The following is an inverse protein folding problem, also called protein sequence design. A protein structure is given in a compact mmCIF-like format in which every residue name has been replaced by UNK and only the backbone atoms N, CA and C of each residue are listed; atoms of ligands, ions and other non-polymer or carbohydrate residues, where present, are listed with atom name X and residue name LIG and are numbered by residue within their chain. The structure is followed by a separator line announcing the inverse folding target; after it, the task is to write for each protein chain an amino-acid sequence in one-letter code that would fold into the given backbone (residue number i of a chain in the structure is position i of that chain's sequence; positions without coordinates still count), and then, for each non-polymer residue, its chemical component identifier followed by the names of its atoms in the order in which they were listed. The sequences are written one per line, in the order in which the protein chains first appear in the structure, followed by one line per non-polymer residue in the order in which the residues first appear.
data_IF_318079380936
#
_entry.id   IF_318079380936
#
_cell.length_a   1.000
_cell.length_b   1.000
_cell.length_c   1.000
_cell.angle_alpha   90.00
_cell.angle_beta   90.00
_cell.angle_gamma   90.00
#
_symmetry.space_group_name_H-M   'P 1'
#
loop_
_entity.id
_entity.type
_entity.pdbx_description
1 polymer ?
#
# COMPACT_ATOMS: atom_id res chain seq x y z
N UNK A 1 -23.70 11.52 -15.89
CA UNK A 1 -22.71 12.12 -15.43
C UNK A 1 -22.35 13.12 -16.37
N UNK A 2 -21.82 14.35 -15.47
CA UNK A 2 -21.88 15.92 -16.50
C UNK A 2 -20.96 16.21 -17.13
N UNK A 3 -20.57 15.70 -17.96
CA UNK A 3 -19.02 16.10 -18.39
C UNK A 3 -17.92 16.91 -17.95
N UNK A 4 -18.18 18.37 -17.11
CA UNK A 4 -17.33 18.77 -16.88
C UNK A 4 -16.87 17.66 -15.59
N UNK A 5 -17.90 17.22 -14.62
CA UNK A 5 -17.19 17.13 -13.52
C UNK A 5 -16.56 15.31 -13.65
N UNK A 6 -16.39 14.56 -14.90
CA UNK A 6 -15.93 14.17 -14.91
C UNK A 6 -14.44 13.94 -15.80
N UNK A 7 -14.02 15.79 -16.74
CA UNK A 7 -13.15 16.38 -16.83
C UNK A 7 -12.41 16.87 -15.27
N UNK A 8 -12.88 17.65 -14.73
CA UNK A 8 -12.42 17.73 -13.20
C UNK A 8 -11.84 16.34 -12.53
N UNK A 9 -11.99 15.46 -12.68
CA UNK A 9 -12.47 14.28 -12.15
C UNK A 9 -10.39 13.93 -12.50
N UNK A 10 -10.64 13.54 -13.45
CA UNK A 10 -9.50 13.20 -14.79
C UNK A 10 -8.23 14.58 -14.14
N UNK A 11 -8.43 15.74 -14.13
CA UNK A 11 -7.33 16.79 -13.83
C UNK A 11 -7.18 16.42 -12.44
N UNK A 12 -7.99 16.07 -11.41
CA UNK A 12 -7.03 16.06 -10.09
C UNK A 12 -6.96 14.71 -9.93
N UNK A 13 -6.59 13.58 -10.79
CA UNK A 13 -5.86 12.14 -10.54
C UNK A 13 -4.91 12.55 -11.18
N UNK A 14 -4.28 13.33 -12.23
CA UNK A 14 -3.49 13.31 -13.09
C UNK A 14 -2.39 14.81 -12.10
N UNK A 15 -2.92 15.58 -11.12
CA UNK A 15 -2.11 16.76 -9.79
C UNK A 15 -1.88 15.35 -9.16
N UNK A 16 -2.12 14.72 -8.48
CA UNK A 16 -1.24 13.79 -7.75
C UNK A 16 0.36 13.43 -8.97
N UNK A 17 0.19 13.02 -9.66
CA UNK A 17 1.74 13.08 -10.17
C UNK A 17 2.27 14.22 -10.27
N UNK A 18 2.11 15.41 -10.21
CA UNK A 18 2.72 16.86 -10.44
C UNK A 18 3.25 17.23 -9.44
N UNK A 19 3.15 16.26 -8.21
CA UNK A 19 3.31 17.05 -6.90
C UNK A 19 5.07 17.52 -7.27
N UNK A 20 5.73 16.88 -7.49
CA UNK A 20 7.10 17.02 -7.76
C UNK A 20 7.79 17.98 -8.27
N UNK A 21 6.92 18.52 -9.69
CA UNK A 21 6.87 19.67 -10.57
C UNK A 21 6.60 20.91 -9.52
N UNK A 22 5.50 20.81 -9.18
CA UNK A 22 5.14 22.28 -8.02
C UNK A 22 6.19 22.55 -7.29
N UNK A 23 7.14 21.34 -6.40
CA UNK A 23 8.07 22.03 -5.48
C UNK A 23 8.96 22.23 -6.24
N UNK A 24 9.51 22.03 -7.70
CA UNK A 24 10.51 22.05 -8.45
C UNK A 24 10.55 23.38 -8.63
N UNK A 25 9.29 23.57 -9.72
CA UNK A 25 8.71 25.13 -9.71
C UNK A 25 8.77 26.21 -8.63
N UNK A 26 8.12 25.99 -7.32
CA UNK A 26 8.10 26.83 -6.35
C UNK A 26 9.02 27.33 -5.52
N UNK A 27 10.51 26.04 -6.08
CA UNK A 27 11.83 26.67 -5.13
C UNK A 27 12.86 27.50 -6.52
N UNK A 28 12.61 27.01 -7.79
CA UNK A 28 12.92 28.35 -8.49
C UNK A 28 12.43 29.36 -9.03
N UNK A 29 11.01 29.68 -8.22
CA UNK A 29 10.53 31.02 -8.35
C UNK A 29 10.66 31.61 -7.22
N UNK A 30 11.31 31.10 -6.01
CA UNK A 30 11.37 31.92 -4.98
C UNK A 30 13.22 31.61 -4.48
N UNK A 31 13.91 30.75 -4.99
CA UNK A 31 15.29 30.31 -4.82
C UNK A 31 15.85 31.31 -4.38
N UNK A 32 16.51 33.02 -4.71
CA UNK A 32 16.76 33.40 -3.67
C UNK A 32 16.54 33.81 -2.25
N UNK A 33 15.49 33.82 -2.30
CA UNK A 33 14.45 33.99 -0.53
C UNK A 33 15.17 32.82 0.23
N UNK A 34 14.72 31.58 -0.49
CA UNK A 34 15.51 30.20 0.21
C UNK A 34 16.54 30.15 0.50
N UNK A 35 17.60 30.44 -0.61
CA UNK A 35 19.15 30.45 -0.11
C UNK A 35 19.48 31.81 1.01
N UNK A 36 18.61 32.80 1.04
CA UNK A 36 18.79 33.20 2.31
C UNK A 36 18.29 33.71 3.15
N UNK A 37 17.71 32.66 3.85
CA UNK A 37 16.81 32.86 4.97
C UNK A 37 16.31 30.83 5.52
N UNK A 38 16.45 29.79 4.46
CA UNK A 38 16.65 28.56 4.92
C UNK A 38 17.10 27.69 4.48
N UNK A 39 18.04 28.29 3.52
CA UNK A 39 19.63 27.15 3.42
C UNK A 39 20.17 27.61 4.42
N UNK A 40 20.96 25.77 5.28
CA UNK A 40 21.29 25.59 6.58
C UNK A 40 22.92 26.06 5.64
N UNK A 41 23.53 26.53 4.38
CA UNK A 41 24.85 26.30 4.14
C UNK A 41 24.61 28.22 3.70
N UNK A 42 23.88 29.06 4.18
CA UNK A 42 23.54 30.09 3.83
C UNK A 42 25.21 31.06 4.69
N UNK A 43 25.54 30.56 5.91
CA UNK A 43 27.08 31.28 6.07
C UNK A 43 28.06 30.77 5.64
N UNK A 44 27.98 29.62 4.77
CA UNK A 44 29.47 29.33 4.17
C UNK A 44 29.33 29.90 3.25
N UNK A 45 30.81 30.81 3.14
CA UNK A 45 31.00 31.65 2.14
C UNK A 45 31.68 30.60 0.76
N UNK A 46 31.10 31.42 -0.64
CA UNK A 46 31.21 30.75 -1.68
C UNK A 46 30.33 29.53 -1.68
N UNK A 47 29.20 29.24 -1.03
CA UNK A 47 28.74 28.05 -0.71
C UNK A 47 27.91 27.47 -2.56
N UNK A 48 28.35 26.90 -3.24
CA UNK A 48 27.54 26.30 -4.16
C UNK A 48 25.98 25.99 -4.33
N UNK A 49 25.65 25.63 -2.84
CA UNK A 49 24.52 25.01 -2.33
C UNK A 49 23.39 25.99 -2.93
N UNK A 50 23.29 27.46 -2.66
CA UNK A 50 22.18 28.23 -3.29
C UNK A 50 20.79 27.82 -3.19
N UNK A 51 20.38 27.00 -2.15
CA UNK A 51 19.71 26.63 -1.51
C UNK A 51 18.82 25.11 -1.82
N UNK A 52 19.71 24.22 -2.35
CA UNK A 52 19.51 23.25 -3.07
C UNK A 52 19.30 22.34 -2.13
N UNK A 53 19.82 22.17 -0.49
CA UNK A 53 19.66 21.49 0.33
C UNK A 53 18.02 21.46 0.96
N UNK A 54 17.68 22.00 0.82
CA UNK A 54 15.94 22.86 0.86
C UNK A 54 15.14 22.15 -0.04
N UNK A 55 14.96 22.46 -1.20
CA UNK A 55 15.14 21.50 -2.13
C UNK A 55 14.86 19.78 -2.44
N UNK A 56 15.67 19.22 -1.96
CA UNK A 56 16.31 17.74 -1.76
C UNK A 56 15.52 17.27 -0.28
N UNK A 57 15.31 17.96 0.35
CA UNK A 57 14.30 17.92 1.81
C UNK A 57 13.13 17.74 1.81
N UNK A 58 12.72 18.62 0.69
CA UNK A 58 11.59 18.87 0.46
C UNK A 58 11.05 17.31 -0.67
N UNK A 59 11.89 16.80 -1.56
CA UNK A 59 11.60 16.27 -2.21
C UNK A 59 11.55 14.76 -1.29
N UNK A 60 12.82 14.44 -0.66
CA UNK A 60 12.49 13.13 -0.15
C UNK A 60 11.57 13.12 0.96
N UNK A 61 11.33 14.18 1.67
CA UNK A 61 9.83 14.05 2.54
C UNK A 61 8.43 13.66 1.68
N UNK A 62 8.61 13.99 0.19
CA UNK A 62 7.73 13.46 -0.70
C UNK A 62 7.87 12.14 -0.84
N UNK A 63 8.73 11.91 -1.21
CA UNK A 63 9.47 10.16 -1.61
C UNK A 63 8.91 9.05 -0.10
N UNK A 64 9.15 9.97 0.93
CA UNK A 64 9.19 8.81 2.05
C UNK A 64 7.41 8.98 2.35
N UNK A 65 6.49 9.85 2.01
CA UNK A 65 5.31 9.90 1.76
C UNK A 65 4.50 8.88 1.31
N UNK A 66 5.15 9.17 -0.31
CA UNK A 66 4.35 8.17 -1.48
C UNK A 66 5.12 6.40 -0.86
N UNK A 67 6.29 5.87 -0.03
CA UNK A 67 6.79 5.00 0.46
C UNK A 67 5.49 4.17 1.41
N UNK A 68 5.38 5.21 2.36
CA UNK A 68 4.02 4.62 3.49
C UNK A 68 3.06 4.80 3.10
N UNK A 69 2.45 4.72 1.77
CA UNK A 69 1.27 4.22 1.37
C UNK A 69 1.29 2.91 1.48
N UNK A 70 -0.03 2.14 2.23
CA UNK A 70 0.05 0.71 2.08
C UNK A 70 0.64 0.04 1.12
N UNK A 71 1.41 -0.59 1.13
CA UNK A 71 1.57 -1.51 0.31
C UNK A 71 0.86 -2.67 -0.31
N UNK A 72 0.32 -2.34 -1.34
CA UNK A 72 -0.56 -3.34 -1.98
C UNK A 72 -0.18 -4.62 -1.89
N UNK A 73 0.85 -5.56 -1.42
CA UNK A 73 0.82 -6.74 -1.04
C UNK A 73 -0.35 -7.08 -0.89
N UNK A 74 -0.66 -7.85 -1.94
CA UNK A 74 -1.98 -9.48 -1.58
C UNK A 74 -1.58 -9.61 -0.55
N UNK A 75 -2.97 -9.21 0.07
CA UNK A 75 -2.83 -9.96 1.20
C UNK A 75 -3.72 -11.13 1.64
N UNK A 76 -2.95 -12.24 0.94
CA UNK A 76 -3.43 -13.33 0.37
C UNK A 76 -4.31 -13.64 1.43
N UNK A 77 -5.62 -13.56 1.61
CA UNK A 77 -6.74 -14.06 2.32
C UNK A 77 -7.05 -15.49 2.59
N UNK A 78 -6.35 -16.42 3.61
CA UNK A 78 -6.91 -17.64 3.46
C UNK A 78 -8.30 -18.13 3.80
N UNK A 79 -9.11 -18.06 3.14
CA UNK A 79 -10.33 -19.08 3.39
C UNK A 79 -10.34 -19.90 3.62
N UNK A 80 -10.61 -20.46 4.96
CA UNK A 80 -10.43 -21.70 5.84
C UNK A 80 -11.98 -22.01 5.88
N UNK A 81 -12.79 -22.42 4.47
CA UNK A 81 -14.19 -22.73 4.58
C UNK A 81 -14.31 -24.27 5.03
N UNK A 82 -14.46 -25.12 6.31
CA UNK A 82 -14.89 -26.05 6.44
C UNK A 82 -16.44 -26.44 6.01
N UNK A 83 -16.73 -27.24 4.99
CA UNK A 83 -17.89 -27.97 4.85
C UNK A 83 -18.77 -28.85 5.87
N UNK A 84 -19.63 -28.07 7.28
CA UNK A 84 -19.89 -29.08 7.82
C UNK A 84 -20.73 -29.63 7.42
N UNK A 85 -20.88 -30.96 6.74
CA UNK A 85 -21.63 -31.76 5.96
C UNK A 85 -22.14 -32.36 7.84
N UNK A 86 -24.01 -31.67 7.77
CA UNK A 86 -25.30 -32.61 7.72
C UNK A 86 -25.76 -31.67 8.20
N UNK A 87 -26.60 -31.50 7.43
CA UNK A 87 -28.00 -30.29 8.00
C UNK A 87 -29.06 -31.63 6.39
N UNK A 88 -29.72 -32.60 7.64
CA UNK A 88 -30.79 -33.02 7.39
C UNK A 88 -32.21 -32.13 7.05
N UNK A 89 -32.48 -32.00 6.10
CA UNK A 89 -33.30 -31.02 5.11
C UNK A 89 -34.07 -32.03 4.51
N UNK A 90 -34.70 -32.46 5.21
CA UNK A 90 -36.33 -33.18 4.42
C UNK A 90 -37.68 -31.51 5.10
N UNK A 91 -37.22 -31.22 3.55
CA UNK A 91 -38.29 -30.40 2.85
C UNK A 91 -38.33 -29.11 2.30
N UNK A 92 -37.53 -28.50 1.95
CA UNK A 92 -37.45 -27.37 0.92
C UNK A 92 -36.70 -27.16 -0.52
N UNK A 93 -37.34 -26.73 -1.29
CA UNK A 93 -36.84 -26.43 -2.76
C UNK A 93 -35.19 -26.89 -3.09
N UNK A 94 -34.38 -27.01 -3.50
CA UNK A 94 -33.42 -27.07 -3.49
C UNK A 94 -32.58 -26.37 -4.95
N UNK A 95 -32.25 -25.51 -4.12
CA UNK A 95 -31.65 -24.12 -4.87
C UNK A 95 -30.13 -24.30 -5.31
N UNK A 96 -29.93 -25.13 -6.35
CA UNK A 96 -28.71 -24.89 -6.74
C UNK A 96 -27.76 -24.22 -7.15
N UNK A 97 -27.27 -23.94 -5.77
CA UNK A 97 -26.18 -22.84 -6.46
C UNK A 97 -24.46 -23.02 -7.01
N UNK A 98 -24.22 -23.70 -7.88
CA UNK A 98 -23.21 -24.43 -8.46
C UNK A 98 -22.19 -23.19 -7.89
N UNK A 99 -21.42 -23.09 -7.15
CA UNK A 99 -19.91 -22.28 -7.10
C UNK A 99 -19.24 -23.12 -7.69
N UNK A 100 -18.53 -23.19 -8.87
CA UNK A 100 -17.39 -23.64 -9.21
C UNK A 100 -16.02 -22.78 -8.74
N UNK A 101 -15.65 -23.64 -7.53
CA UNK A 101 -14.25 -23.55 -7.31
C UNK A 101 -12.83 -24.61 -8.32
N UNK A 102 -12.20 -23.32 -8.71
CA UNK A 102 -11.01 -24.06 -9.38
C UNK A 102 -10.35 -24.81 -8.38
N UNK A 103 -9.62 -26.33 -8.33
CA UNK A 103 -8.63 -27.42 -7.89
C UNK A 103 -7.72 -26.31 -7.72
N UNK A 104 -7.13 -25.99 -6.69
CA UNK A 104 -6.17 -25.20 -6.27
C UNK A 104 -5.17 -26.59 -6.12
N UNK A 105 -3.95 -26.63 -6.50
CA UNK A 105 -3.28 -28.08 -6.26
C UNK A 105 -2.93 -28.01 -4.84
N UNK A 106 -3.21 -29.09 -4.58
CA UNK A 106 -3.00 -29.59 -3.24
C UNK A 106 -1.91 -29.17 -2.65
N UNK A 107 -1.39 -28.79 -1.46
CA UNK A 107 0.13 -28.37 -1.19
C UNK A 107 0.14 -29.71 -0.44
N UNK A 108 1.05 -31.13 -0.89
CA UNK A 108 1.05 -32.09 0.09
C UNK A 108 1.51 -31.35 1.63
N UNK A 109 0.90 -31.07 2.39
CA UNK A 109 1.41 -31.29 3.67
C UNK A 109 1.17 -32.46 4.38
N UNK A 110 2.13 -33.03 4.38
CA UNK A 110 2.14 -34.19 5.01
C UNK A 110 1.91 -33.81 6.69
N UNK A 111 0.66 -33.46 7.05
CA UNK A 111 0.79 -33.46 8.77
C UNK A 111 0.19 -35.44 9.62
N UNK A 112 1.41 -35.71 9.92
CA UNK A 112 1.89 -36.20 10.62
C UNK A 112 1.15 -36.47 11.60
N UNK A 113 -0.46 -36.32 11.75
CA UNK A 113 -0.99 -36.50 13.01
C UNK A 113 -0.10 -37.60 14.51
N UNK A 114 1.22 -37.38 14.62
CA UNK A 114 1.78 -37.74 16.08
C UNK A 114 0.70 -37.76 16.71
N UNK A 115 -0.22 -38.99 17.51
CA UNK A 115 -0.54 -39.15 18.45
C UNK A 115 -0.08 -39.28 19.74
N UNK A 116 1.19 -38.11 20.01
CA UNK A 116 1.85 -37.98 21.22
C UNK A 116 1.16 -37.71 22.26
N UNK A 117 0.35 -39.21 22.56
CA UNK A 117 -0.13 -38.75 23.88
C UNK A 117 0.90 -38.10 24.84
N UNK A 118 0.68 -36.51 25.48
CA UNK A 118 1.36 -36.09 26.06
C UNK A 118 1.69 -36.86 27.46
N UNK A 119 3.13 -37.48 27.57
CA UNK A 119 3.15 -37.72 29.17
C UNK A 119 3.82 -36.65 29.78
N UNK A 120 3.53 -36.04 31.29
CA UNK A 120 4.26 -35.75 32.00
C UNK A 120 5.18 -36.16 32.50
N UNK A 121 6.44 -35.44 32.68
CA UNK A 121 7.45 -35.85 33.34
C UNK A 121 7.45 -36.68 34.50
N UNK A 122 8.24 -37.79 34.61
CA UNK A 122 8.13 -38.81 35.63
C UNK A 122 9.36 -38.21 36.49
N UNK A 123 8.97 -38.22 38.21
CA UNK A 123 9.43 -37.47 39.07
C UNK A 123 10.78 -38.94 39.61
#
# INVERSE_FOLDING_TARGET
MNKPFALILALAMLSQSLSALWVTAGFYANRDFIAKNQCENRFVLDSPCKGQCVLMKKLKEQQEKEQQQPDLKLKEIILFSQASERIDTEGLPHFEHIVRYYPQPEPHYLFQTEQAIFHPPIS
#
